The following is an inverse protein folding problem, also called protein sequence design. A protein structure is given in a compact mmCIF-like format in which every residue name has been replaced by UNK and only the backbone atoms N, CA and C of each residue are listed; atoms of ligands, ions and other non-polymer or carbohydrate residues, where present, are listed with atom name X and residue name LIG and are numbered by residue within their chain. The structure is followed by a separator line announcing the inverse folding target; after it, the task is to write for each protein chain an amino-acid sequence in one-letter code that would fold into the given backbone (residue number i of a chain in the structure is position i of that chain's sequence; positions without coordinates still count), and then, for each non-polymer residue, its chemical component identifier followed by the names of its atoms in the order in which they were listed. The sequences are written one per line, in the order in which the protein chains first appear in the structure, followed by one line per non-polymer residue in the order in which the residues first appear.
data_IF_117116404533
#
_entry.id   IF_117116404533
#
_cell.length_a   1.000
_cell.length_b   1.000
_cell.length_c   1.000
_cell.angle_alpha   90.00
_cell.angle_beta   90.00
_cell.angle_gamma   90.00
#
_symmetry.space_group_name_H-M   'P 1'
#
loop_
_entity.id
_entity.type
_entity.pdbx_description
1 polymer ?
#
# COMPACT_ATOMS: atom_id res chain seq x y z
N UNK A 1 -1.56 -46.51 -122.07
CA UNK A 1 -0.17 -45.91 -122.53
C UNK A 1 -0.89 -46.50 -124.05
N UNK A 2 -0.02 -45.76 -125.39
CA UNK A 2 -0.22 -46.36 -126.56
C UNK A 2 0.60 -47.75 -126.60
N UNK A 3 0.21 -48.53 -127.22
CA UNK A 3 0.63 -49.62 -127.16
C UNK A 3 1.99 -49.72 -128.22
N UNK A 4 2.81 -50.98 -127.71
CA UNK A 4 4.22 -50.90 -128.57
C UNK A 4 3.83 -51.10 -130.03
N UNK A 5 2.27 -51.82 -130.34
CA UNK A 5 2.33 -51.86 -131.73
C UNK A 5 2.36 -50.11 -132.47
N UNK A 6 1.40 -49.15 -131.49
CA UNK A 6 1.13 -48.34 -131.98
C UNK A 6 2.59 -47.05 -132.57
N UNK A 7 3.52 -47.26 -131.55
CA UNK A 7 4.55 -46.58 -131.76
C UNK A 7 5.44 -47.46 -132.80
N UNK A 8 5.18 -48.34 -133.06
CA UNK A 8 6.15 -49.06 -134.14
C UNK A 8 5.43 -49.12 -135.79
N UNK A 9 4.00 -48.63 -135.37
CA UNK A 9 3.90 -48.42 -137.36
C UNK A 9 4.05 -46.71 -137.16
N UNK A 10 4.15 -45.74 -135.92
CA UNK A 10 4.79 -44.24 -136.44
C UNK A 10 5.63 -44.40 -136.67
N UNK A 11 6.73 -44.98 -136.26
CA UNK A 11 8.14 -44.67 -136.68
C UNK A 11 9.56 -45.51 -137.52
N UNK A 12 8.13 -46.65 -137.66
CA UNK A 12 8.73 -47.23 -139.00
C UNK A 12 8.64 -46.77 -139.94
N UNK A 13 8.22 -45.42 -140.78
CA UNK A 13 7.97 -45.41 -141.73
C UNK A 13 9.75 -44.12 -141.78
N UNK A 14 10.29 -43.66 -140.49
CA UNK A 14 10.96 -42.32 -139.97
C UNK A 14 12.35 -42.87 -140.01
N UNK A 15 12.68 -43.95 -139.63
CA UNK A 15 13.60 -44.42 -138.62
C UNK A 15 14.49 -45.99 -139.73
N UNK A 16 13.11 -46.22 -140.29
CA UNK A 16 13.72 -48.18 -140.74
C UNK A 16 12.65 -49.02 -139.86
N UNK A 17 12.86 -50.08 -140.41
CA UNK A 17 12.32 -51.23 -139.71
C UNK A 17 13.63 -52.36 -138.65
N UNK A 18 14.60 -51.94 -139.03
CA UNK A 18 15.29 -52.29 -138.06
C UNK A 18 15.74 -51.40 -136.95
N UNK A 19 16.21 -50.00 -137.30
CA UNK A 19 16.14 -48.45 -136.38
C UNK A 19 15.10 -48.70 -135.04
N UNK A 20 13.78 -48.25 -136.31
CA UNK A 20 12.45 -48.98 -134.55
C UNK A 20 12.78 -49.84 -134.18
N UNK A 21 12.61 -50.99 -134.59
CA UNK A 21 12.64 -52.07 -133.34
C UNK A 21 13.93 -51.92 -132.07
N UNK A 22 15.30 -51.50 -132.74
CA UNK A 22 16.16 -51.74 -131.88
C UNK A 22 15.58 -50.34 -130.70
N UNK A 23 15.11 -49.16 -131.07
CA UNK A 23 14.66 -48.57 -130.24
C UNK A 23 13.51 -48.56 -129.37
N UNK A 24 12.42 -49.30 -129.90
CA UNK A 24 11.10 -50.17 -129.40
C UNK A 24 11.75 -51.30 -128.25
N UNK A 25 13.17 -51.88 -128.55
CA UNK A 25 13.62 -52.92 -127.40
C UNK A 25 14.44 -52.09 -126.86
N UNK A 26 15.54 -51.10 -126.89
CA UNK A 26 15.55 -50.00 -125.97
C UNK A 26 14.69 -49.57 -125.60
N UNK A 27 13.27 -49.24 -125.58
CA UNK A 27 12.70 -48.57 -124.90
C UNK A 27 11.53 -49.50 -123.95
N UNK A 28 11.81 -50.40 -124.19
CA UNK A 28 11.04 -51.63 -123.86
C UNK A 28 11.85 -52.31 -122.81
N UNK A 29 13.38 -52.19 -122.71
CA UNK A 29 14.19 -52.45 -121.81
C UNK A 29 14.56 -51.36 -120.90
N UNK A 30 14.40 -50.23 -121.12
CA UNK A 30 14.79 -49.26 -120.20
C UNK A 30 13.64 -49.09 -119.37
N UNK A 31 12.19 -49.10 -120.33
CA UNK A 31 10.71 -48.88 -119.28
C UNK A 31 10.96 -50.68 -118.63
N UNK A 32 11.25 -51.56 -118.63
CA UNK A 32 11.17 -52.82 -117.71
C UNK A 32 12.66 -52.89 -116.49
N UNK A 33 13.69 -52.23 -117.01
CA UNK A 33 14.55 -51.93 -116.11
C UNK A 33 14.32 -50.91 -115.21
N UNK A 34 13.68 -49.54 -115.65
CA UNK A 34 13.19 -48.38 -114.30
C UNK A 34 11.54 -49.07 -113.93
N UNK A 35 10.67 -49.84 -114.34
CA UNK A 35 9.74 -49.86 -113.47
C UNK A 35 9.66 -50.39 -112.55
N UNK A 36 9.13 -50.17 -111.17
CA UNK A 36 8.64 -51.16 -110.48
C UNK A 36 7.94 -52.59 -111.14
N UNK A 37 8.23 -53.98 -110.91
CA UNK A 37 7.66 -54.68 -111.03
C UNK A 37 6.89 -55.20 -110.15
N UNK A 38 5.26 -55.60 -110.46
CA UNK A 38 4.88 -56.92 -109.36
C UNK A 38 5.51 -57.65 -108.31
N UNK A 39 6.79 -57.80 -108.54
CA UNK A 39 7.75 -58.61 -107.79
C UNK A 39 8.15 -57.71 -106.72
N UNK A 40 8.64 -56.47 -107.76
CA UNK A 40 9.17 -55.64 -106.54
C UNK A 40 8.14 -54.86 -105.20
N UNK A 41 7.00 -54.93 -105.92
CA UNK A 41 5.82 -54.50 -105.06
C UNK A 41 5.30 -55.39 -104.17
N UNK A 42 5.51 -56.54 -103.97
CA UNK A 42 5.96 -57.86 -103.01
C UNK A 42 6.34 -57.83 -101.90
N UNK A 43 7.49 -57.62 -102.94
CA UNK A 43 9.21 -57.63 -101.66
C UNK A 43 8.95 -56.11 -101.09
N UNK A 44 8.42 -54.90 -101.28
CA UNK A 44 8.51 -54.27 -100.46
C UNK A 44 7.37 -53.95 -99.73
N UNK A 45 6.03 -54.49 -99.91
CA UNK A 45 4.62 -55.31 -99.05
C UNK A 45 5.17 -56.11 -98.09
N UNK A 46 6.25 -57.22 -98.33
CA UNK A 46 6.64 -57.76 -97.24
C UNK A 46 7.51 -57.23 -96.34
N UNK A 47 8.77 -56.50 -96.74
CA UNK A 47 9.51 -55.74 -95.99
C UNK A 47 8.57 -54.47 -94.86
N UNK A 48 7.67 -53.87 -95.16
CA UNK A 48 6.78 -53.48 -94.35
C UNK A 48 6.11 -54.26 -93.83
N UNK A 49 5.44 -55.38 -93.78
CA UNK A 49 4.80 -56.10 -92.88
C UNK A 49 5.97 -56.50 -92.25
N UNK A 50 6.87 -56.80 -92.84
CA UNK A 50 7.86 -56.96 -91.32
C UNK A 50 8.28 -56.00 -90.44
N UNK A 51 8.36 -55.01 -91.01
CA UNK A 51 9.05 -53.50 -90.16
C UNK A 51 7.66 -53.01 -89.12
N UNK A 52 6.03 -53.30 -89.83
CA UNK A 52 5.61 -53.51 -89.04
C UNK A 52 5.44 -53.89 -87.79
N UNK A 53 5.21 -55.21 -87.81
CA UNK A 53 5.40 -56.36 -86.75
C UNK A 53 6.80 -56.18 -86.06
N UNK A 54 7.85 -55.68 -86.38
CA UNK A 54 8.90 -55.83 -85.24
C UNK A 54 8.56 -54.31 -84.58
N UNK A 55 8.38 -52.87 -84.80
CA UNK A 55 7.68 -51.91 -84.54
C UNK A 55 6.65 -52.48 -83.31
N UNK A 56 5.03 -53.15 -83.78
CA UNK A 56 4.31 -53.75 -82.88
C UNK A 56 5.03 -54.20 -81.88
N UNK A 57 5.74 -55.40 -81.91
CA UNK A 57 6.72 -56.14 -81.04
C UNK A 57 7.65 -55.22 -79.94
N UNK A 58 8.37 -54.64 -80.73
CA UNK A 58 9.05 -53.20 -79.63
C UNK A 58 7.89 -52.65 -79.07
N UNK A 59 6.92 -51.85 -79.44
CA UNK A 59 6.14 -51.43 -78.73
C UNK A 59 5.20 -51.78 -77.64
N UNK A 60 4.86 -52.99 -78.06
CA UNK A 60 4.23 -53.87 -77.12
C UNK A 60 5.00 -54.33 -75.85
N UNK A 61 6.56 -54.64 -76.01
CA UNK A 61 7.35 -54.44 -75.04
C UNK A 61 7.79 -53.57 -74.32
N UNK A 62 8.01 -52.05 -74.70
CA UNK A 62 8.27 -51.01 -74.05
C UNK A 62 6.80 -50.62 -72.91
N UNK A 63 5.73 -50.37 -73.31
CA UNK A 63 4.25 -50.54 -73.04
C UNK A 63 4.40 -51.61 -71.58
N UNK A 64 5.02 -53.02 -71.61
CA UNK A 64 5.46 -53.78 -71.38
C UNK A 64 6.30 -53.37 -69.68
N UNK A 65 7.18 -52.91 -70.20
CA UNK A 65 8.31 -52.54 -69.48
C UNK A 65 8.20 -51.36 -68.20
N UNK A 66 7.32 -50.26 -69.35
CA UNK A 66 6.95 -48.96 -68.66
C UNK A 66 5.99 -49.29 -67.63
N UNK A 67 5.19 -50.23 -67.67
CA UNK A 67 4.11 -50.42 -66.69
C UNK A 67 4.60 -51.19 -65.55
N UNK A 68 5.31 -51.84 -66.05
CA UNK A 68 6.49 -52.69 -64.92
C UNK A 68 7.04 -51.66 -63.79
N UNK A 69 7.64 -50.88 -64.62
CA UNK A 69 8.18 -49.36 -63.97
C UNK A 69 7.22 -48.84 -63.04
N UNK A 70 6.36 -48.48 -63.49
CA UNK A 70 5.60 -47.36 -62.94
C UNK A 70 4.44 -47.67 -61.58
N UNK A 71 4.47 -49.72 -61.97
CA UNK A 71 3.79 -50.47 -60.54
C UNK A 71 5.21 -50.35 -59.84
N UNK A 72 6.28 -50.68 -59.99
CA UNK A 72 7.61 -50.44 -58.82
C UNK A 72 7.44 -49.44 -58.11
N UNK A 73 7.36 -47.99 -59.38
CA UNK A 73 7.50 -46.81 -58.45
C UNK A 73 6.40 -46.32 -57.46
N UNK A 74 4.82 -47.05 -58.06
CA UNK A 74 4.26 -46.75 -57.07
C UNK A 74 4.23 -47.23 -56.06
N UNK A 75 4.49 -48.44 -55.98
CA UNK A 75 4.70 -49.60 -54.16
C UNK A 75 5.79 -48.67 -53.67
N UNK A 76 7.01 -48.28 -54.36
CA UNK A 76 8.18 -47.42 -53.45
C UNK A 76 7.54 -46.44 -52.60
N UNK A 77 6.60 -45.65 -53.84
CA UNK A 77 5.86 -44.59 -52.91
C UNK A 77 4.91 -45.06 -51.83
N UNK A 78 4.11 -45.68 -51.80
CA UNK A 78 3.35 -46.24 -50.84
C UNK A 78 4.06 -46.92 -49.89
N UNK A 79 5.08 -47.83 -50.18
CA UNK A 79 5.90 -48.28 -48.70
C UNK A 79 6.09 -46.94 -47.72
N UNK A 80 7.46 -45.84 -48.62
CA UNK A 80 7.36 -44.63 -47.96
C UNK A 80 6.56 -43.74 -47.34
N UNK A 81 5.59 -43.63 -48.15
CA UNK A 81 4.20 -42.51 -47.15
C UNK A 81 4.12 -43.45 -46.12
N UNK A 82 3.82 -44.83 -45.97
CA UNK A 82 3.12 -45.82 -44.88
C UNK A 82 4.53 -45.22 -43.87
N UNK A 83 6.09 -45.52 -43.94
CA UNK A 83 6.92 -45.25 -43.12
C UNK A 83 6.48 -43.60 -42.72
N UNK A 84 6.57 -42.70 -43.24
CA UNK A 84 6.05 -41.51 -42.75
C UNK A 84 5.28 -41.21 -41.85
N UNK A 85 3.95 -42.53 -42.50
CA UNK A 85 2.23 -41.74 -41.39
C UNK A 85 3.04 -42.88 -40.17
N UNK A 86 4.20 -43.79 -40.05
CA UNK A 86 4.15 -44.23 -38.67
C UNK A 86 4.72 -43.70 -37.61
N UNK A 87 6.07 -42.85 -38.68
CA UNK A 87 6.86 -42.35 -37.92
C UNK A 87 6.01 -40.75 -37.40
N UNK A 88 5.43 -40.38 -38.13
CA UNK A 88 5.09 -39.21 -37.41
C UNK A 88 3.70 -39.70 -36.51
N UNK A 89 2.97 -40.78 -36.64
CA UNK A 89 2.17 -41.15 -35.43
C UNK A 89 3.02 -41.41 -34.12
N UNK A 90 4.10 -41.99 -34.27
CA UNK A 90 5.58 -42.59 -33.10
C UNK A 90 5.17 -41.05 -32.73
N UNK A 91 5.76 -39.96 -33.21
CA UNK A 91 6.43 -38.79 -32.86
C UNK A 91 5.57 -38.15 -31.92
N UNK A 92 3.95 -37.92 -32.63
CA UNK A 92 2.98 -37.54 -31.95
C UNK A 92 2.59 -38.18 -30.64
N UNK A 93 2.98 -39.77 -30.58
CA UNK A 93 2.45 -40.15 -29.21
C UNK A 93 3.67 -39.72 -28.17
N UNK A 94 4.54 -39.56 -28.60
CA UNK A 94 5.66 -39.31 -27.71
C UNK A 94 5.56 -37.52 -27.26
N UNK A 95 5.15 -36.94 -28.20
CA UNK A 95 4.63 -35.36 -27.94
C UNK A 95 3.53 -35.63 -26.52
N UNK A 96 2.56 -36.08 -26.91
CA UNK A 96 1.12 -36.57 -25.86
C UNK A 96 1.86 -36.81 -24.90
N UNK A 97 2.40 -38.03 -24.63
CA UNK A 97 3.22 -38.45 -23.25
C UNK A 97 3.94 -37.43 -22.51
N UNK A 98 5.08 -37.00 -23.14
CA UNK A 98 5.81 -35.66 -22.99
C UNK A 98 4.79 -34.97 -22.13
N UNK A 99 3.74 -34.07 -22.74
CA UNK A 99 2.78 -33.62 -22.38
C UNK A 99 1.76 -33.64 -20.95
N UNK A 100 1.63 -35.21 -21.16
CA UNK A 100 0.91 -35.71 -20.01
C UNK A 100 1.90 -35.34 -18.59
N UNK A 101 3.22 -35.55 -19.04
CA UNK A 101 4.30 -35.67 -17.81
C UNK A 101 4.20 -34.45 -17.26
N UNK A 102 4.16 -33.59 -18.32
CA UNK A 102 4.60 -31.96 -17.86
C UNK A 102 3.14 -31.14 -17.18
N UNK A 103 2.43 -31.78 -17.49
CA UNK A 103 0.96 -31.47 -17.04
C UNK A 103 0.93 -31.95 -15.52
N UNK A 104 0.97 -33.36 -15.54
CA UNK A 104 0.94 -34.21 -13.97
C UNK A 104 2.17 -33.39 -13.01
N UNK A 105 3.48 -33.04 -13.82
CA UNK A 105 4.39 -32.66 -12.81
C UNK A 105 3.64 -31.00 -12.50
N UNK A 106 3.41 -30.29 -13.62
CA UNK A 106 2.59 -28.84 -12.98
C UNK A 106 1.87 -28.94 -12.11
N UNK A 107 0.27 -29.58 -12.44
CA UNK A 107 -0.19 -29.84 -11.19
C UNK A 107 0.31 -30.53 -9.73
N UNK A 108 0.79 -31.13 -9.96
CA UNK A 108 1.97 -31.52 -8.60
C UNK A 108 2.33 -30.22 -7.81
N UNK A 109 3.12 -29.56 -8.79
CA UNK A 109 3.94 -28.52 -8.38
C UNK A 109 2.79 -26.93 -7.32
N UNK A 110 1.84 -27.33 -8.43
CA UNK A 110 0.49 -25.95 -7.51
C UNK A 110 -0.40 -26.19 -6.83
N UNK A 111 -0.09 -27.76 -6.56
CA UNK A 111 -0.82 -28.07 -4.76
C UNK A 111 0.30 -28.19 -3.81
N UNK A 112 1.44 -28.15 -4.23
CA UNK A 112 2.62 -28.15 -3.57
C UNK A 112 2.55 -27.15 -3.03
N UNK A 113 2.91 -26.01 -3.65
CA UNK A 113 2.62 -24.32 -3.58
C UNK A 113 0.96 -24.30 -2.63
N UNK A 114 0.30 -24.41 -3.02
CA UNK A 114 -0.71 -24.10 -2.71
C UNK A 114 -0.93 -24.48 -1.00
N UNK A 115 -0.22 -25.42 -0.60
CA UNK A 115 -0.04 -26.05 0.44
C UNK A 115 0.72 -25.26 1.19
N UNK A 116 1.94 -24.63 0.83
CA UNK A 116 2.67 -24.16 1.61
C UNK A 116 2.73 -22.62 1.63
N UNK A 117 1.41 -22.42 0.75
CA UNK A 117 0.84 -20.92 1.32
C UNK A 117 -0.31 -21.11 1.92
N UNK A 118 -0.77 -22.21 2.71
CA UNK A 118 -2.01 -22.49 3.21
C UNK A 118 -1.48 -22.49 4.51
N UNK A 119 0.00 -23.35 4.60
CA UNK A 119 0.51 -23.36 5.94
C UNK A 119 1.00 -21.95 6.56
N UNK A 120 2.09 -20.88 5.60
CA UNK A 120 2.43 -19.84 5.93
C UNK A 120 1.10 -18.99 6.46
N UNK A 121 -0.07 -19.04 5.81
CA UNK A 121 -1.13 -18.58 6.08
C UNK A 121 -1.11 -18.25 7.41
N UNK A 122 -1.41 -19.44 7.62
CA UNK A 122 -1.90 -20.50 9.33
C UNK A 122 -1.20 -19.71 10.29
N UNK A 123 0.34 -19.92 9.87
CA UNK A 123 1.11 -19.37 11.11
C UNK A 123 1.27 -18.24 11.54
N UNK A 124 1.34 -17.62 10.25
CA UNK A 124 0.91 -15.98 10.39
C UNK A 124 -0.56 -15.47 10.84
N UNK A 125 -1.45 -16.05 10.61
CA UNK A 125 -2.63 -15.63 11.60
C UNK A 125 -2.31 -16.02 13.23
N UNK A 126 -1.86 -17.01 13.16
CA UNK A 126 -1.17 -17.63 14.86
C UNK A 126 -0.43 -16.78 15.54
N UNK A 127 0.79 -16.17 14.29
CA UNK A 127 1.49 -15.27 15.40
C UNK A 127 1.34 -13.84 15.77
N UNK A 128 -0.34 -13.27 14.68
CA UNK A 128 -0.56 -12.16 14.66
C UNK A 128 -2.05 -12.44 15.44
N UNK A 129 -2.43 -13.39 16.34
CA UNK A 129 -3.46 -13.33 17.19
C UNK A 129 -2.44 -13.44 18.10
N UNK A 130 -1.30 -14.17 18.47
CA UNK A 130 -0.30 -14.05 20.09
C UNK A 130 0.21 -12.61 19.96
N UNK A 131 0.75 -11.81 19.22
CA UNK A 131 1.03 -10.83 18.99
C UNK A 131 -0.48 -9.45 20.17
N UNK A 132 -1.20 -9.61 19.21
CA UNK A 132 -2.71 -8.64 19.69
C UNK A 132 -2.89 -9.51 21.35
N UNK A 133 -3.13 -10.26 21.29
CA UNK A 133 -2.76 -11.13 23.10
C UNK A 133 -2.09 -10.34 23.87
N UNK A 134 -1.07 -10.43 23.74
CA UNK A 134 0.24 -9.79 24.30
C UNK A 134 0.21 -8.55 23.95
N UNK A 135 -0.43 -8.14 23.27
CA UNK A 135 -0.49 -5.70 23.15
C UNK A 135 -1.69 -5.78 23.95
N UNK A 136 -2.86 -6.37 23.86
CA UNK A 136 -3.90 -6.59 24.70
C UNK A 136 -3.89 -6.13 26.34
N UNK A 137 -2.70 -7.43 26.91
CA UNK A 137 -2.57 -8.07 27.91
C UNK A 137 -1.98 -7.11 28.41
N UNK A 138 -0.69 -5.87 28.03
CA UNK A 138 -0.10 -5.46 28.15
C UNK A 138 -0.54 -3.97 28.68
N UNK A 139 -1.77 -3.10 27.48
CA UNK A 139 -2.55 -2.23 28.04
C UNK A 139 -3.60 -2.16 28.96
N UNK A 140 -3.86 -3.64 29.24
CA UNK A 140 -4.47 -3.76 30.64
C UNK A 140 -4.08 -3.42 31.44
N UNK A 141 -2.59 -4.05 31.75
CA UNK A 141 -1.85 -3.96 32.54
C UNK A 141 -1.19 -2.20 33.21
N UNK A 142 -0.57 -2.17 31.90
CA UNK A 142 -0.22 -0.05 32.21
C UNK A 142 -1.50 0.48 32.47
N UNK A 143 -2.97 0.28 32.00
CA UNK A 143 -3.87 0.90 32.48
C UNK A 143 -4.11 0.64 34.09
N UNK A 144 -4.21 -0.30 34.67
CA UNK A 144 -4.20 -0.93 36.07
C UNK A 144 -3.24 0.01 36.83
N UNK A 145 -1.93 0.20 36.78
CA UNK A 145 -1.38 0.65 37.42
C UNK A 145 -1.23 2.06 37.40
N UNK A 146 -1.78 3.06 36.10
CA UNK A 146 -2.12 4.43 35.65
C UNK A 146 -3.42 4.45 36.85
N UNK A 147 -4.34 3.35 36.97
CA UNK A 147 -5.05 3.59 38.29
C UNK A 147 -5.29 3.62 39.42
N UNK A 148 -3.89 2.74 39.65
CA UNK A 148 -3.46 2.68 41.39
C UNK A 148 -2.56 4.22 41.66
N UNK A 149 -2.10 4.40 40.21
CA UNK A 149 -1.10 5.28 40.51
C UNK A 149 -1.73 6.75 40.89
N UNK A 150 -2.80 6.74 40.03
CA UNK A 150 -4.16 8.29 40.10
C UNK A 150 -4.70 7.84 41.71
N UNK A 151 -5.04 6.67 42.22
CA UNK A 151 -5.90 6.94 42.91
C UNK A 151 -4.80 6.97 44.37
N UNK A 152 -3.56 6.85 44.25
CA UNK A 152 -2.76 7.13 45.14
C UNK A 152 -2.22 8.39 45.26
N UNK A 153 -1.83 9.54 43.91
CA UNK A 153 -1.74 10.23 44.51
C UNK A 153 -3.11 11.36 44.85
N UNK A 154 -3.91 10.74 44.41
CA UNK A 154 -5.29 11.49 45.18
C UNK A 154 -5.43 11.49 46.29
N UNK A 155 -4.77 9.91 47.14
CA UNK A 155 -4.95 10.17 48.74
C UNK A 155 -3.96 10.98 49.63
N UNK A 156 -2.53 10.46 48.51
CA UNK A 156 -1.45 11.71 49.11
C UNK A 156 -2.03 13.76 48.94
N UNK A 157 -2.70 13.48 48.25
CA UNK A 157 -3.45 14.91 48.04
C UNK A 157 -3.90 15.45 48.84
N UNK A 158 -5.40 14.52 49.39
CA UNK A 158 -6.28 14.67 50.23
C UNK A 158 -5.83 14.64 51.40
N UNK A 159 -5.31 14.11 51.53
CA UNK A 159 -4.25 13.56 53.44
C UNK A 159 -3.37 15.13 53.26
N UNK A 160 -2.26 15.67 52.58
CA UNK A 160 -2.18 16.85 52.50
C UNK A 160 -2.95 17.75 52.83
N UNK A 161 -3.93 17.84 51.63
CA UNK A 161 -5.05 19.11 52.30
C UNK A 161 -5.47 19.29 54.05
N UNK A 162 -5.63 18.04 54.19
CA UNK A 162 -6.18 17.87 55.88
C UNK A 162 -5.33 18.09 56.66
N UNK A 163 -4.27 17.96 56.40
CA UNK A 163 -2.85 18.42 57.69
C UNK A 163 -2.55 19.88 57.28
N UNK A 164 -2.76 20.15 56.41
CA UNK A 164 -2.98 21.78 55.92
C UNK A 164 -3.97 22.75 56.27
N UNK A 165 -4.92 21.90 56.31
CA UNK A 165 -5.95 22.77 57.04
C UNK A 165 -6.20 22.35 58.87
N UNK A 166 -5.76 21.05 59.15
CA UNK A 166 -5.75 21.26 60.37
C UNK A 166 -4.59 21.76 61.24
N UNK A 167 -2.92 22.10 60.27
CA UNK A 167 -2.56 23.43 60.95
C UNK A 167 -3.08 24.64 60.89
N UNK A 168 -3.64 24.77 60.00
CA UNK A 168 -4.28 26.79 59.68
C UNK A 168 -5.38 26.76 60.85
N UNK A 169 -6.18 25.89 61.25
CA UNK A 169 -6.98 25.70 62.12
C UNK A 169 -6.52 25.94 63.43
N UNK A 170 -5.42 25.40 63.88
CA UNK A 170 -4.65 25.22 64.84
C UNK A 170 -3.95 26.75 64.63
N UNK A 171 -3.27 27.73 64.33
CA UNK A 171 -2.64 28.67 63.98
C UNK A 171 -3.59 29.71 63.54
N UNK A 172 -4.98 29.56 63.70
CA UNK A 172 -5.74 30.42 63.78
C UNK A 172 -6.53 30.43 65.51
N UNK A 173 -6.30 29.37 65.83
CA UNK A 173 -6.74 29.51 67.29
C UNK A 173 -5.99 29.89 68.36
N UNK A 174 -4.80 29.76 68.16
CA UNK A 174 -3.15 30.56 68.64
C UNK A 174 -3.40 32.25 68.25
N UNK A 175 -3.58 32.53 67.17
CA UNK A 175 -3.58 33.85 67.18
C UNK A 175 -4.90 34.61 68.11
N UNK A 176 -6.32 33.92 67.81
CA UNK A 176 -7.63 34.42 68.77
C UNK A 176 -7.03 34.10 70.38
N UNK A 177 -6.12 33.25 70.99
CA UNK A 177 -5.80 33.38 72.07
C UNK A 177 -5.07 34.51 72.55
N UNK A 178 -4.01 34.55 71.69
CA UNK A 178 -3.01 35.83 71.58
C UNK A 178 -4.13 36.88 71.98
N UNK A 179 -5.07 37.17 70.83
CA UNK A 179 -5.93 38.47 71.05
C UNK A 179 -6.46 38.47 71.77
N UNK A 180 -7.30 37.71 72.29
CA UNK A 180 -8.02 37.66 73.72
C UNK A 180 -6.93 38.34 74.75
N UNK A 181 -6.05 37.62 74.71
CA UNK A 181 -4.93 37.63 75.65
C UNK A 181 -4.49 39.40 75.95
N UNK A 182 -4.44 39.60 74.55
CA UNK A 182 -3.78 41.06 74.61
C UNK A 182 -5.20 42.34 74.99
N UNK A 183 -6.39 41.61 74.90
CA UNK A 183 -7.32 42.46 74.97
C UNK A 183 -7.62 42.46 76.61
N UNK A 184 -7.76 41.87 77.60
CA UNK A 184 -7.72 41.56 78.55
C UNK A 184 -6.70 42.46 79.70
N UNK A 185 -5.08 42.26 78.77
CA UNK A 185 -3.83 42.84 79.41
C UNK A 185 -4.64 44.35 79.43
N UNK A 186 -5.22 45.09 78.21
CA UNK A 186 -5.77 46.22 77.97
C UNK A 186 -6.42 46.59 78.54
N UNK A 187 -7.90 46.15 78.92
CA UNK A 187 -8.89 46.35 79.94
C UNK A 187 -8.04 46.40 81.31
N UNK A 188 -7.19 45.74 81.63
CA UNK A 188 -7.00 45.43 82.89
C UNK A 188 -5.83 46.81 82.79
N UNK A 189 -4.89 46.93 81.74
CA UNK A 189 -4.08 48.42 82.04
C UNK A 189 -4.74 49.87 82.00
N UNK A 190 -5.95 49.89 81.30
CA UNK A 190 -7.14 51.12 81.33
C UNK A 190 -7.47 51.11 82.74
N UNK A 191 -8.03 49.81 83.38
CA UNK A 191 -9.09 49.82 85.06
C UNK A 191 -7.87 50.62 85.60
N UNK A 192 -6.62 50.14 85.76
CA UNK A 192 -5.28 50.71 86.75
C UNK A 192 -4.91 52.37 86.32
N UNK A 193 -5.28 52.65 85.01
CA UNK A 193 -5.19 54.52 84.70
C UNK A 193 -6.09 54.92 84.85
N UNK A 194 -7.81 54.12 85.08
CA UNK A 194 -8.89 55.07 85.76
C UNK A 194 -8.57 54.93 86.88
N UNK A 195 -7.99 54.18 87.87
CA UNK A 195 -8.11 53.88 89.26
C UNK A 195 -7.22 54.98 89.77
N UNK A 196 -6.25 55.15 89.35
CA UNK A 196 -5.37 56.28 88.94
C UNK A 196 -5.26 57.68 88.88
N UNK A 197 -6.35 58.00 87.69
CA UNK A 197 -6.79 59.38 86.95
C UNK A 197 -7.81 59.20 88.66
N UNK A 198 -8.63 58.51 88.81
CA UNK A 198 -9.91 58.98 90.28
C UNK A 198 -9.20 59.30 91.32
N UNK A 199 -7.94 58.11 91.88
CA UNK A 199 -6.96 59.20 92.59
C UNK A 199 -6.49 60.25 92.88
N UNK A 200 -6.00 60.74 91.51
CA UNK A 200 -5.34 61.99 91.59
C UNK A 200 -6.23 63.07 91.45
N UNK A 201 -7.88 62.92 90.80
CA UNK A 201 -9.01 64.14 90.69
C UNK A 201 -9.35 63.91 92.31
N UNK A 202 -9.68 63.00 93.14
CA UNK A 202 -9.69 62.93 94.78
C UNK A 202 -8.99 63.87 95.73
N UNK A 203 -7.48 63.60 95.04
CA UNK A 203 -6.07 64.52 95.57
C UNK A 203 -6.51 65.78 95.43
N UNK A 204 -6.74 66.00 94.23
CA UNK A 204 -6.68 67.41 93.68
C UNK A 204 -7.77 68.59 94.53
N UNK A 205 -9.27 67.37 94.50
CA UNK A 205 -10.26 68.10 95.11
C UNK A 205 -10.11 68.71 96.92
N UNK A 206 -9.01 67.28 97.24
CA UNK A 206 -8.85 67.99 98.92
C UNK A 206 -7.83 69.22 98.96
N UNK A 207 -6.60 69.11 98.01
CA UNK A 207 -5.88 69.83 97.69
C UNK A 207 -7.01 71.39 97.30
N UNK A 208 -7.99 71.51 96.79
CA UNK A 208 -9.09 72.67 96.45
C UNK A 208 -9.24 72.81 97.49
N UNK A 209 -10.11 71.75 98.36
CA UNK A 209 -11.09 72.22 99.52
C UNK A 209 -9.67 72.63 100.49
N UNK A 210 -8.33 72.03 100.87
CA UNK A 210 -7.51 72.66 101.41
C UNK A 210 -7.51 74.42 101.26
N UNK A 211 -7.19 74.48 99.84
CA UNK A 211 -6.50 76.09 99.77
C UNK A 211 -7.85 77.12 99.50
N UNK A 212 -9.31 76.54 99.86
CA UNK A 212 -10.15 77.00 99.95
C UNK A 212 -10.42 77.59 101.26
N UNK A 213 -10.15 76.65 102.09
CA UNK A 213 -10.65 76.88 103.56
C UNK A 213 -9.29 77.43 103.71
N UNK A 214 -7.56 77.54 103.39
CA UNK A 214 -6.54 78.19 103.94
C UNK A 214 -7.02 80.13 103.40
N UNK A 215 -7.95 80.26 101.95
CA UNK A 215 -8.14 81.12 101.31
C UNK A 215 -9.34 81.90 102.51
N UNK A 216 -9.82 81.27 103.10
CA UNK A 216 -10.84 81.38 104.05
C UNK A 216 -10.17 81.96 105.39
N UNK A 217 -9.37 81.24 106.29
CA UNK A 217 -8.60 81.93 107.34
C UNK A 217 -8.14 83.38 106.86
N UNK A 218 -6.93 83.24 105.38
CA UNK A 218 -6.81 84.76 105.29
C UNK A 218 -7.89 85.88 104.66
N UNK A 219 -8.89 85.58 104.34
CA UNK A 219 -10.09 86.64 104.18
C UNK A 219 -10.45 86.88 105.77
N UNK A 220 -10.46 85.64 106.43
CA UNK A 220 -11.15 86.27 107.99
C UNK A 220 -10.07 87.45 108.43
N UNK A 221 -8.92 86.50 108.34
CA UNK A 221 -7.80 87.33 109.11
C UNK A 221 -7.79 89.02 108.09
N UNK A 222 -7.42 88.76 106.84
CA UNK A 222 -7.58 90.29 106.67
C UNK A 222 -8.30 91.28 107.30
N UNK A 223 -10.22 90.60 107.28
CA UNK A 223 -11.50 91.31 107.53
C UNK A 223 -10.62 91.77 108.66
N UNK A 224 -10.68 90.46 109.92
CA UNK A 224 -10.75 91.39 111.33
C UNK A 224 -9.36 91.99 111.86
N UNK A 225 -8.64 91.88 110.82
CA UNK A 225 -7.32 93.30 110.82
C UNK A 225 -7.64 94.49 110.31
N UNK A 226 -8.57 94.17 109.18
CA UNK A 226 -9.11 95.91 108.43
C UNK A 226 -9.99 96.27 109.33
N UNK A 227 -10.83 95.45 109.97
CA UNK A 227 -12.31 96.18 111.26
C UNK A 227 -11.27 96.53 112.46
N UNK A 228 -10.16 95.91 113.16
CA UNK A 228 -9.60 96.38 113.57
C UNK A 228 -8.70 97.68 113.51
N UNK A 229 -8.34 97.59 112.51
CA UNK A 229 -7.48 99.19 112.02
C UNK A 229 -8.52 100.47 112.23
N UNK A 230 -9.83 99.76 110.99
CA UNK A 230 -10.95 100.98 110.96
C UNK A 230 -11.73 101.17 112.46
N UNK A 231 -11.69 100.27 113.42
CA UNK A 231 -12.05 100.54 114.81
C UNK A 231 -10.89 101.06 115.28
N UNK A 232 -10.09 101.10 115.52
CA UNK A 232 -8.69 102.02 115.84
C UNK A 232 -8.91 103.00 115.63
N UNK A 233 -8.97 103.57 114.07
CA UNK A 233 -9.06 105.02 112.97
C UNK A 233 -9.93 105.63 113.94
N UNK A 234 -11.50 105.02 113.93
CA UNK A 234 -13.16 105.25 115.16
C UNK A 234 -12.68 105.62 116.18
N UNK A 235 -11.82 104.71 116.84
CA UNK A 235 -11.78 105.26 118.64
C UNK A 235 -10.99 106.46 118.48
N UNK A 236 -9.61 106.51 118.05
CA UNK A 236 -8.75 107.51 117.53
C UNK A 236 -9.71 108.96 117.13
N UNK A 237 -10.09 108.53 116.28
CA UNK A 237 -11.21 109.81 116.08
C UNK A 237 -12.23 109.95 117.17
N UNK A 238 -12.99 109.47 117.65
CA UNK A 238 -14.34 109.24 118.88
C UNK A 238 -13.46 109.69 120.14
N UNK A 239 -12.41 109.88 120.26
CA UNK A 239 -11.25 110.17 121.48
C UNK A 239 -10.90 111.76 121.12
N UNK A 240 -10.66 111.89 119.62
CA UNK A 240 -10.35 113.77 119.30
C UNK A 240 -11.46 114.14 119.25
N UNK A 241 -12.78 114.14 119.23
CA UNK A 241 -14.11 114.62 119.10
C UNK A 241 -14.66 114.50 120.54
N UNK A 242 -14.95 113.32 121.42
CA UNK A 242 -15.34 113.73 122.67
C UNK A 242 -14.40 113.82 123.78
N UNK A 243 -13.39 113.89 123.60
CA UNK A 243 -12.15 114.73 124.46
C UNK A 243 -11.84 116.31 124.09
N UNK A 244 -13.20 116.86 124.53
CA UNK A 244 -13.71 118.27 124.77
C UNK A 244 -15.16 118.61 124.96
#
# INVERSE_FOLDING_TARGET
MPTVLELYEKLKPKLGEEETRALLEFVETSIERRAATKEDLRQTEAALREDIRKTEATLKEDLRQTGAALREEIRKTETALKGDIRQVEAELRGEIQRLEEVLRQTEAGLKEDMRQVEVGLREEIQRLEGELRKTEAGLKEDMRQVEAGLREELRQTEAGLREEIQRLEGELREVEMGLRGEIQRLEGELRKTEATLRGEIHRLDQKIERAKVELLKWTFGFWVGNIAVLSGIMFALFRAFVGK
#
